data_IF_260661636180
#
_entry.id   IF_260661636180
#
_cell.length_a   1.000
_cell.length_b   1.000
_cell.length_c   1.000
_cell.angle_alpha   90.00
_cell.angle_beta   90.00
_cell.angle_gamma   90.00
#
_symmetry.space_group_name_H-M   'P 1'
#
loop_
_entity.id
_entity.type
_entity.pdbx_description
1 polymer ?
#
# COMPACT_ATOMS: atom_id res chain seq x y z
N UNK A 1 16.70 47.47 -30.01
CA UNK A 1 16.74 47.15 -28.73
C UNK A 1 16.09 46.22 -28.26
N UNK A 2 16.30 45.00 -28.05
CA UNK A 2 16.06 43.60 -27.38
C UNK A 2 14.82 44.62 -26.21
N UNK A 3 13.85 43.88 -26.43
CA UNK A 3 12.27 43.98 -25.92
C UNK A 3 12.54 43.95 -24.20
N UNK A 4 12.28 44.73 -23.11
CA UNK A 4 12.24 44.41 -21.80
C UNK A 4 11.65 43.14 -21.57
N UNK A 5 10.88 42.61 -22.35
CA UNK A 5 10.24 41.21 -22.07
C UNK A 5 11.68 39.92 -22.42
N UNK A 6 12.30 40.18 -23.19
CA UNK A 6 13.69 39.67 -23.51
C UNK A 6 14.50 39.65 -22.16
N UNK A 7 15.12 40.60 -22.16
CA UNK A 7 15.62 40.85 -20.85
C UNK A 7 15.26 40.22 -19.45
N UNK A 8 13.90 40.39 -19.43
CA UNK A 8 13.23 39.59 -18.30
C UNK A 8 13.32 38.38 -18.07
N UNK A 9 13.13 37.49 -19.86
CA UNK A 9 13.10 36.21 -19.70
C UNK A 9 14.64 35.77 -20.04
N UNK A 10 15.70 36.01 -20.11
CA UNK A 10 16.80 36.35 -19.97
C UNK A 10 17.44 36.56 -18.18
N UNK A 11 17.52 36.89 -17.36
CA UNK A 11 17.26 37.17 -16.23
C UNK A 11 16.77 36.48 -15.44
N UNK A 12 15.07 35.84 -15.84
CA UNK A 12 14.66 34.81 -15.24
C UNK A 12 15.34 33.48 -15.51
N UNK A 13 15.37 33.32 -16.47
CA UNK A 13 16.78 32.21 -16.74
C UNK A 13 17.86 31.61 -16.27
N UNK A 14 18.54 32.84 -16.34
CA UNK A 14 19.96 33.02 -15.30
C UNK A 14 20.07 32.99 -14.31
N UNK A 15 18.81 33.25 -13.59
CA UNK A 15 18.27 33.33 -11.76
C UNK A 15 17.66 31.72 -11.48
N UNK A 16 17.34 30.83 -12.31
CA UNK A 16 16.99 29.91 -12.61
C UNK A 16 17.89 28.84 -12.93
N UNK A 17 18.97 29.52 -13.35
CA UNK A 17 20.59 28.43 -13.80
C UNK A 17 21.08 28.21 -12.55
N UNK A 18 20.95 29.33 -12.20
CA UNK A 18 21.88 30.13 -10.66
C UNK A 18 21.46 29.34 -9.29
N UNK A 19 20.14 28.65 -9.01
CA UNK A 19 19.45 28.55 -8.52
C UNK A 19 19.13 26.41 -9.07
N UNK A 20 20.35 26.05 -10.14
CA UNK A 20 19.82 24.17 -9.65
C UNK A 20 20.02 23.62 -9.16
N UNK A 21 19.92 22.35 -8.83
CA UNK A 21 19.89 21.91 -7.90
C UNK A 21 21.24 20.48 -8.73
N UNK A 22 21.74 19.93 -8.32
CA UNK A 22 22.45 18.71 -8.81
C UNK A 22 22.23 17.52 -7.41
N UNK A 23 21.73 16.32 -7.74
CA UNK A 23 21.59 15.27 -7.32
C UNK A 23 22.99 14.37 -7.91
N UNK A 24 23.86 13.80 -6.86
CA UNK A 24 24.48 12.70 -7.39
C UNK A 24 24.21 11.36 -6.69
N UNK A 25 24.20 10.70 -7.62
CA UNK A 25 23.97 8.87 -7.44
C UNK A 25 24.56 8.50 -6.51
N UNK A 26 24.65 7.71 -5.81
CA UNK A 26 26.03 7.10 -4.44
C UNK A 26 26.77 6.25 -5.43
N UNK A 27 27.98 5.81 -4.93
CA UNK A 27 28.69 4.91 -6.11
C UNK A 27 28.00 3.78 -6.22
N UNK A 28 27.24 3.43 -5.36
CA UNK A 28 26.17 1.86 -5.74
C UNK A 28 24.95 2.15 -5.47
N UNK A 29 24.56 2.65 -6.81
CA UNK A 29 23.07 2.16 -6.36
C UNK A 29 21.81 1.29 -6.67
N UNK A 30 21.84 -0.10 -5.53
CA UNK A 30 21.54 -0.97 -5.92
C UNK A 30 21.04 -1.53 -4.29
N UNK A 31 19.84 -2.04 -4.27
CA UNK A 31 19.42 -2.88 -3.01
C UNK A 31 20.02 -3.89 -2.39
N UNK A 32 21.31 -4.69 -3.19
CA UNK A 32 21.89 -5.66 -2.77
C UNK A 32 23.02 -5.15 -2.36
N UNK A 33 23.14 -5.58 -0.82
CA UNK A 33 24.82 -5.42 -0.09
C UNK A 33 24.75 -6.59 1.14
N UNK A 34 25.74 -7.22 0.40
CA UNK A 34 26.29 -8.26 1.54
C UNK A 34 25.18 -9.32 1.83
N UNK A 35 24.45 -9.71 0.86
CA UNK A 35 23.54 -10.92 0.10
C UNK A 35 22.15 -10.36 1.21
N UNK A 36 22.26 -9.04 1.91
CA UNK A 36 20.77 -8.58 2.37
C UNK A 36 20.29 -7.48 1.59
N UNK A 37 19.23 -7.40 1.58
CA UNK A 37 18.16 -5.78 1.03
C UNK A 37 18.76 -4.79 1.95
N UNK A 38 18.93 -3.47 1.09
CA UNK A 38 19.09 -2.37 1.70
C UNK A 38 18.14 -1.31 1.60
N UNK A 39 17.25 -1.34 1.58
CA UNK A 39 16.48 0.39 1.04
C UNK A 39 16.33 1.49 1.71
N UNK A 40 17.13 1.70 2.78
CA UNK A 40 17.28 3.47 3.09
C UNK A 40 17.94 3.43 2.39
N UNK A 41 18.93 3.04 1.76
CA UNK A 41 20.74 3.40 0.94
C UNK A 41 20.11 3.69 -0.38
N UNK A 42 19.24 3.53 -0.56
CA UNK A 42 18.56 3.96 -2.03
C UNK A 42 17.44 4.78 -2.02
N UNK A 43 16.75 4.81 -1.13
CA UNK A 43 15.57 5.54 -0.78
C UNK A 43 15.97 7.03 0.02
N UNK A 44 17.31 7.52 0.73
CA UNK A 44 18.15 8.16 0.96
C UNK A 44 18.15 9.31 -0.11
N UNK A 45 18.30 8.78 -1.41
CA UNK A 45 18.58 9.70 -2.80
C UNK A 45 17.38 10.23 -2.60
N UNK A 46 15.96 9.81 -2.80
CA UNK A 46 15.03 10.83 -3.30
C UNK A 46 14.42 11.70 -2.74
N UNK A 47 14.88 13.01 -2.84
CA UNK A 47 14.62 14.13 -2.28
C UNK A 47 12.87 14.87 -3.10
N UNK A 48 11.59 14.34 -1.97
CA UNK A 48 10.25 14.33 -2.42
C UNK A 48 9.88 15.67 -2.23
N UNK A 49 10.96 16.96 -1.17
CA UNK A 49 10.11 18.19 -1.54
C UNK A 49 10.51 18.93 -2.35
N UNK A 50 11.49 19.14 -3.25
CA UNK A 50 11.92 19.86 -4.76
C UNK A 50 10.90 20.30 -5.59
N UNK A 51 10.64 21.48 -5.47
CA UNK A 51 9.65 22.58 -6.45
C UNK A 51 10.13 23.54 -7.42
N UNK A 52 9.46 23.19 -8.56
CA UNK A 52 9.62 24.80 -9.18
C UNK A 52 11.24 24.99 -9.38
N UNK A 53 12.00 23.96 -9.85
CA UNK A 53 13.91 24.18 -9.51
C UNK A 53 14.16 23.23 -10.53
N UNK A 54 15.05 23.94 -11.22
CA UNK A 54 15.82 22.90 -12.15
C UNK A 54 16.83 21.79 -11.28
N UNK A 55 16.49 20.67 -11.69
CA UNK A 55 17.33 19.44 -11.28
C UNK A 55 18.14 18.57 -12.12
N UNK A 56 19.38 18.38 -11.89
CA UNK A 56 20.49 17.59 -12.50
C UNK A 56 20.63 16.33 -11.59
N UNK A 57 20.43 15.11 -12.30
CA UNK A 57 20.81 13.86 -12.01
C UNK A 57 21.91 13.70 -12.02
N UNK A 58 22.73 13.59 -11.28
CA UNK A 58 24.28 13.53 -11.82
C UNK A 58 24.61 11.04 -11.61
N UNK A 59 25.02 10.54 -12.93
CA UNK A 59 25.13 9.63 -12.86
C UNK A 59 26.93 8.73 -12.97
N UNK A 60 28.09 9.87 -12.83
CA UNK A 60 28.95 9.87 -13.54
C UNK A 60 30.19 9.28 -12.36
N UNK A 61 29.23 9.29 -10.89
CA UNK A 61 29.80 8.72 -9.87
C UNK A 61 29.72 7.26 -9.28
N UNK A 62 28.61 6.54 -10.12
CA UNK A 62 27.84 5.73 -9.77
C UNK A 62 28.12 4.41 -10.80
N UNK A 63 29.14 4.27 -10.21
CA UNK A 63 30.10 2.85 -10.36
C UNK A 63 29.05 1.21 -10.70
N UNK A 64 28.43 1.08 -9.80
CA UNK A 64 27.54 0.27 -9.72
C UNK A 64 26.61 0.64 -9.48
N UNK A 65 24.94 0.13 -10.54
CA UNK A 65 23.37 -0.11 -10.18
C UNK A 65 22.89 -1.43 -10.80
N UNK A 66 21.99 -1.52 -9.67
CA UNK A 66 20.94 -2.81 -10.37
C UNK A 66 19.70 -2.12 -10.72
N UNK A 67 19.26 -2.82 -11.78
CA UNK A 67 18.03 -2.12 -12.85
C UNK A 67 16.46 -1.56 -11.99
N UNK A 68 16.25 -2.57 -10.86
CA UNK A 68 15.13 -2.43 -9.98
C UNK A 68 15.05 -0.83 -9.02
N UNK A 69 16.45 -0.80 -8.76
CA UNK A 69 16.63 0.52 -7.89
C UNK A 69 16.66 1.55 -9.25
N UNK A 70 17.39 1.71 -9.90
CA UNK A 70 17.51 2.76 -11.18
C UNK A 70 16.23 2.76 -11.74
N UNK A 71 15.01 1.88 -11.61
CA UNK A 71 13.58 2.05 -12.19
C UNK A 71 12.90 3.09 -11.14
N UNK A 72 13.17 3.29 -10.24
CA UNK A 72 12.32 3.95 -9.41
C UNK A 72 12.82 5.39 -9.44
N UNK A 73 14.27 5.87 -10.04
CA UNK A 73 14.46 6.85 -10.56
C UNK A 73 13.22 7.52 -11.09
N UNK A 74 12.95 6.50 -11.99
CA UNK A 74 11.80 7.03 -13.18
C UNK A 74 10.94 7.44 -12.71
N UNK A 75 9.83 6.87 -11.54
CA UNK A 75 8.71 7.25 -10.66
C UNK A 75 9.15 8.82 -10.19
N UNK A 76 10.52 8.73 -9.85
CA UNK A 76 10.53 10.05 -8.60
C UNK A 76 10.86 11.14 -9.41
N UNK A 77 11.50 10.87 -10.95
CA UNK A 77 11.39 11.81 -12.27
C UNK A 77 10.20 11.98 -12.34
N UNK A 78 9.58 11.46 -12.72
CA UNK A 78 7.98 11.71 -13.21
C UNK A 78 7.28 12.80 -11.95
N UNK A 79 7.46 12.38 -10.76
CA UNK A 79 6.76 13.04 -9.36
C UNK A 79 7.09 14.39 -9.19
N UNK A 80 8.44 15.10 -9.74
CA UNK A 80 9.41 16.20 -9.29
C UNK A 80 8.86 16.71 -10.53
N UNK A 81 8.79 16.14 -11.80
CA UNK A 81 8.05 16.98 -12.88
C UNK A 81 6.83 17.26 -12.56
N UNK A 82 5.97 16.81 -12.01
CA UNK A 82 4.72 17.35 -11.44
C UNK A 82 4.71 18.59 -10.48
N UNK A 83 5.66 18.48 -9.89
CA UNK A 83 6.30 19.37 -8.60
C UNK A 83 6.98 20.56 -9.41
N UNK A 84 6.78 20.87 -10.84
CA UNK A 84 7.43 22.03 -11.59
C UNK A 84 9.01 22.23 -11.94
N UNK A 85 9.50 20.87 -11.25
CA UNK A 85 10.70 20.98 -12.05
C UNK A 85 11.27 20.22 -13.33
N UNK A 86 13.05 20.89 -13.60
CA UNK A 86 12.80 20.41 -14.80
C UNK A 86 13.86 19.79 -14.74
N UNK A 87 14.34 18.31 -15.27
CA UNK A 87 15.09 17.58 -14.61
C UNK A 87 16.26 17.30 -16.24
N UNK A 88 17.07 16.95 -15.91
CA UNK A 88 18.55 16.95 -16.68
C UNK A 88 19.47 15.74 -16.24
N UNK A 89 20.08 15.28 -16.96
CA UNK A 89 20.93 13.76 -16.56
C UNK A 89 22.44 14.24 -17.16
N UNK A 90 23.67 14.05 -16.39
CA UNK A 90 24.38 13.53 -16.24
C UNK A 90 25.18 12.30 -16.30
N UNK A 91 25.40 12.48 -17.73
CA UNK A 91 25.60 10.82 -18.10
C UNK A 91 27.26 10.27 -18.50
N UNK A 92 27.76 9.33 -17.70
CA UNK A 92 29.14 8.68 -18.76
C UNK A 92 28.66 8.02 -19.59
N UNK A 93 29.57 8.43 -21.17
CA UNK A 93 30.00 7.57 -22.43
C UNK A 93 30.91 6.28 -22.18
N UNK A 94 31.41 6.24 -20.87
CA UNK A 94 32.24 4.94 -21.00
C UNK A 94 31.24 3.80 -21.19
N UNK A 95 32.24 2.84 -21.70
CA UNK A 95 31.55 1.30 -22.23
C UNK A 95 31.38 0.35 -21.02
N UNK A 96 31.90 1.03 -20.14
CA UNK A 96 31.84 -0.01 -18.76
C UNK A 96 30.89 -0.41 -17.77
N UNK A 97 30.18 -1.61 -17.48
CA UNK A 97 29.33 -1.77 -16.64
C UNK A 97 29.29 0.04 -15.27
N UNK A 98 28.52 0.97 -15.68
CA UNK A 98 27.88 1.55 -14.46
C UNK A 98 26.70 2.01 -14.79
N UNK A 99 25.97 3.11 -13.83
CA UNK A 99 24.77 3.87 -13.64
C UNK A 99 24.25 3.82 -14.89
N UNK A 100 25.27 4.76 -15.43
CA UNK A 100 24.71 5.48 -17.17
C UNK A 100 24.30 4.55 -18.17
N UNK A 101 24.92 3.23 -18.12
CA UNK A 101 25.03 2.58 -19.12
C UNK A 101 23.18 1.35 -18.36
N UNK A 102 23.14 1.36 -16.97
CA UNK A 102 21.90 1.01 -16.50
C UNK A 102 20.58 1.82 -17.19
N UNK A 103 20.90 3.23 -16.95
CA UNK A 103 20.01 4.19 -17.19
C UNK A 103 19.86 3.58 -18.87
N UNK A 104 20.59 3.48 -19.44
CA UNK A 104 20.71 3.58 -21.09
C UNK A 104 19.99 2.17 -21.22
N UNK A 105 20.47 1.10 -20.84
CA UNK A 105 19.65 -0.25 -20.93
C UNK A 105 18.54 -0.22 -20.60
N UNK A 106 17.61 -0.04 -19.78
CA UNK A 106 16.24 0.76 -19.58
C UNK A 106 15.09 1.76 -20.27
N UNK A 107 16.04 2.05 -21.45
CA UNK A 107 15.49 3.19 -22.15
C UNK A 107 14.87 4.23 -21.69
N UNK A 108 15.11 4.62 -20.76
CA UNK A 108 15.17 5.83 -19.55
C UNK A 108 15.21 7.37 -20.54
N UNK A 109 15.94 7.53 -21.30
CA UNK A 109 16.20 8.42 -22.38
C UNK A 109 14.77 8.80 -22.56
N UNK A 110 13.83 7.89 -22.79
CA UNK A 110 12.22 8.22 -23.25
C UNK A 110 11.63 8.68 -22.36
N UNK A 111 12.19 8.73 -20.79
CA UNK A 111 10.77 8.81 -19.99
C UNK A 111 9.86 9.69 -19.68
N UNK A 112 10.01 11.06 -20.44
CA UNK A 112 9.43 11.95 -20.34
C UNK A 112 8.04 11.67 -21.66
N UNK A 113 8.37 11.60 -22.64
CA UNK A 113 7.77 10.98 -23.83
C UNK A 113 7.09 9.53 -23.46
N UNK A 114 7.01 8.97 -22.97
CA UNK A 114 6.25 7.89 -22.03
C UNK A 114 5.41 8.40 -20.73
N UNK A 115 5.92 9.14 -20.80
CA UNK A 115 4.92 9.93 -19.56
C UNK A 115 3.49 10.55 -20.08
N UNK A 116 3.84 11.22 -21.31
CA UNK A 116 2.43 12.04 -21.95
C UNK A 116 2.25 11.57 -23.91
N UNK A 117 2.62 10.54 -23.68
CA UNK A 117 2.37 9.65 -25.36
C UNK A 117 1.60 8.45 -25.28
N UNK A 118 0.49 7.97 -25.09
CA UNK A 118 -0.04 6.43 -24.51
C UNK A 118 0.51 5.67 -25.60
N UNK A 119 0.94 5.85 -26.69
CA UNK A 119 1.47 4.88 -28.07
C UNK A 119 2.84 4.38 -27.37
N UNK A 120 3.75 5.43 -26.56
CA UNK A 120 4.77 4.88 -26.54
C UNK A 120 5.38 4.55 -25.32
N UNK A 121 6.31 3.25 -25.58
CA UNK A 121 6.85 2.49 -24.04
C UNK A 121 8.27 2.84 -24.15
N UNK A 122 8.85 2.23 -23.41
CA UNK A 122 10.21 2.63 -23.30
C UNK A 122 11.06 1.43 -24.06
N UNK A 123 11.99 1.91 -24.71
CA UNK A 123 12.90 1.24 -25.58
C UNK A 123 14.00 0.78 -25.41
N UNK A 124 13.24 -0.64 -24.06
CA UNK A 124 14.55 -1.41 -23.56
C UNK A 124 15.05 -2.18 -23.71
N UNK A 125 16.18 -2.74 -23.23
CA UNK A 125 16.81 -4.33 -24.15
C UNK A 125 15.92 -5.11 -23.41
N UNK A 126 16.07 -6.38 -24.33
CA UNK A 126 15.08 -7.43 -24.28
C UNK A 126 15.63 -8.43 -23.21
N UNK A 127 16.37 -8.30 -22.89
CA UNK A 127 16.81 -8.82 -21.73
C UNK A 127 16.70 -8.14 -20.20
N UNK A 128 16.57 -6.29 -20.36
CA UNK A 128 15.69 -5.79 -19.05
C UNK A 128 14.80 -5.17 -19.27
N UNK A 129 13.30 -5.69 -19.48
CA UNK A 129 12.46 -4.66 -20.20
C UNK A 129 12.03 -3.79 -19.32
N UNK A 130 11.52 -3.08 -19.29
CA UNK A 130 10.70 -1.96 -18.62
C UNK A 130 9.57 -1.33 -19.19
N UNK A 131 8.38 -1.16 -18.33
CA UNK A 131 7.41 -0.85 -18.77
C UNK A 131 6.81 0.02 -18.34
N UNK A 132 5.73 1.07 -19.04
CA UNK A 132 4.81 2.22 -18.23
C UNK A 132 3.80 1.51 -18.40
N UNK A 133 3.01 1.33 -17.27
CA UNK A 133 1.56 0.74 -17.12
C UNK A 133 0.73 2.43 -17.23
N UNK A 134 -0.30 2.69 -18.19
CA UNK A 134 -1.07 3.37 -18.19
C UNK A 134 -2.18 3.51 -18.18
N UNK A 135 -2.43 2.47 -19.24
CA UNK A 135 -3.97 1.68 -19.57
C UNK A 135 -3.75 0.06 -19.88
N UNK A 136 -4.81 -0.78 -20.58
CA UNK A 136 -5.14 -1.90 -20.72
C UNK A 136 -4.03 -2.58 -21.61
N UNK A 137 -3.62 -1.91 -22.82
CA UNK A 137 -2.39 -2.13 -23.76
C UNK A 137 -0.99 -2.44 -23.25
N UNK A 138 -0.56 -1.36 -22.37
CA UNK A 138 0.19 -1.38 -21.99
C UNK A 138 0.46 -2.86 -20.70
N UNK A 139 -0.83 -2.71 -20.13
CA UNK A 139 -0.82 -3.87 -19.46
C UNK A 139 -0.41 -5.59 -20.50
N UNK A 140 -1.18 -5.59 -21.35
CA UNK A 140 -1.39 -6.73 -22.04
C UNK A 140 0.25 -6.68 -22.98
N UNK A 141 0.91 -5.57 -23.18
CA UNK A 141 2.13 -5.57 -23.70
C UNK A 141 3.33 -5.93 -22.81
N UNK A 142 2.80 -5.62 -21.66
CA UNK A 142 3.87 -6.26 -20.43
C UNK A 142 3.85 -7.41 -20.88
N UNK A 143 3.23 -8.33 -19.90
CA UNK A 143 2.53 -9.52 -19.97
C UNK A 143 3.05 -10.67 -20.90
N UNK A 144 3.02 -9.69 -22.22
CA UNK A 144 2.76 -10.77 -23.45
C UNK A 144 4.56 -10.47 -23.65
N UNK A 145 5.23 -9.84 -22.97
CA UNK A 145 7.03 -9.32 -22.99
C UNK A 145 7.32 -10.66 -21.18
N UNK A 146 6.99 -11.02 -20.42
CA UNK A 146 6.43 -11.63 -19.57
C UNK A 146 6.74 -12.74 -19.86
N UNK A 147 6.03 -12.99 -20.56
CA UNK A 147 5.33 -14.75 -21.27
C UNK A 147 6.55 -14.95 -22.17
N UNK A 148 7.34 -14.35 -23.01
CA UNK A 148 8.20 -14.01 -23.99
C UNK A 148 9.37 -14.18 -23.59
N UNK A 149 9.71 -13.63 -21.91
CA UNK A 149 11.06 -14.08 -21.51
C UNK A 149 10.71 -14.97 -20.33
N UNK A 150 9.79 -15.90 -20.18
CA UNK A 150 9.85 -16.82 -18.84
C UNK A 150 9.73 -18.42 -19.82
N UNK A 151 9.63 -18.26 -21.14
CA UNK A 151 9.08 -19.16 -22.18
C UNK A 151 10.29 -20.54 -21.76
N UNK A 152 11.05 -20.33 -21.72
CA UNK A 152 12.19 -21.47 -21.31
C UNK A 152 12.35 -21.98 -19.84
N UNK A 153 11.40 -21.64 -18.81
CA UNK A 153 11.63 -21.69 -17.49
C UNK A 153 10.76 -22.92 -17.12
N UNK A 154 9.78 -22.91 -18.24
CA UNK A 154 8.73 -24.64 -18.04
C UNK A 154 7.49 -23.49 -17.84
N UNK A 155 6.35 -24.87 -18.47
CA UNK A 155 4.99 -23.65 -18.16
C UNK A 155 4.35 -23.47 -17.48
N UNK A 156 3.88 -23.97 -15.99
CA UNK A 156 3.90 -24.28 -14.84
C UNK A 156 4.31 -22.73 -14.29
N UNK A 157 5.85 -23.02 -14.26
CA UNK A 157 6.17 -21.68 -13.85
C UNK A 157 6.16 -20.81 -14.66
N UNK A 158 6.05 -20.15 -15.48
CA UNK A 158 5.21 -19.42 -16.78
C UNK A 158 4.33 -18.64 -15.71
N UNK A 159 3.22 -19.46 -16.16
CA UNK A 159 1.97 -19.70 -15.67
C UNK A 159 1.81 -19.01 -14.06
N UNK A 160 2.75 -19.56 -13.20
CA UNK A 160 2.97 -18.68 -12.23
C UNK A 160 3.32 -17.59 -11.82
N UNK A 161 4.03 -17.04 -12.06
CA UNK A 161 4.86 -15.78 -12.29
C UNK A 161 4.02 -14.95 -12.99
N UNK A 162 3.26 -15.63 -13.95
CA UNK A 162 2.41 -14.54 -15.03
C UNK A 162 1.21 -14.05 -13.81
N UNK A 163 0.52 -15.27 -13.36
CA UNK A 163 -0.23 -14.61 -12.40
C UNK A 163 0.16 -13.43 -11.40
N UNK A 164 1.21 -14.12 -10.52
CA UNK A 164 1.53 -12.59 -9.39
C UNK A 164 2.05 -11.59 -10.14
N UNK A 165 2.85 -11.81 -11.07
CA UNK A 165 2.91 -10.48 -11.56
C UNK A 165 1.38 -9.38 -12.45
N UNK A 166 0.43 -10.43 -12.55
CA UNK A 166 -0.70 -9.61 -13.30
C UNK A 166 -1.52 -9.26 -11.75
N UNK A 167 -1.38 -9.76 -10.83
CA UNK A 167 -2.08 -9.50 -9.58
C UNK A 167 -1.45 -8.12 -9.10
N UNK A 168 -0.33 -8.00 -9.15
CA UNK A 168 0.59 -7.05 -8.45
C UNK A 168 0.18 -5.69 -9.22
N UNK A 169 -0.02 -5.99 -10.78
CA UNK A 169 -0.03 -4.82 -11.87
C UNK A 169 -1.78 -4.39 -11.65
N UNK A 170 -2.71 -5.46 -11.41
CA UNK A 170 -4.26 -4.82 -11.19
C UNK A 170 -4.17 -4.15 -9.78
N UNK A 171 -3.13 -3.98 -8.70
CA UNK A 171 -3.17 -3.48 -7.52
C UNK A 171 -2.78 -1.90 -7.77
N UNK A 172 -1.78 -2.21 -8.41
CA UNK A 172 -1.11 -0.66 -8.83
C UNK A 172 -1.81 0.08 -9.96
N UNK A 173 -2.72 -0.90 -11.03
CA UNK A 173 -3.43 -0.38 -11.92
C UNK A 173 -4.59 0.81 -11.07
N UNK A 174 -5.03 -0.17 -10.24
CA UNK A 174 -6.59 -0.26 -9.77
C UNK A 174 -6.10 1.24 -8.24
N UNK A 175 -4.95 1.38 -7.81
CA UNK A 175 -4.75 2.10 -6.51
C UNK A 175 -3.34 2.70 -6.43
N UNK A 176 -2.72 2.60 -7.57
CA UNK A 176 -1.52 3.45 -7.99
C UNK A 176 -1.76 4.74 -8.76
N UNK A 177 -2.97 4.81 -8.75
CA UNK A 177 -3.72 6.33 -9.42
C UNK A 177 -3.33 7.77 -8.71
N UNK A 178 -1.98 8.27 -9.29
CA UNK A 178 -2.18 9.72 -9.01
C UNK A 178 -2.13 10.39 -10.61
N UNK A 179 -2.51 11.85 -10.88
CA UNK A 179 -2.47 12.29 -11.64
C UNK A 179 -1.95 13.57 -11.88
N UNK A 180 -1.28 13.79 -13.04
CA UNK A 180 -0.54 14.98 -13.07
C UNK A 180 -1.14 16.03 -14.23
N UNK A 181 -0.73 17.43 -14.13
CA UNK A 181 -1.32 18.41 -15.27
C UNK A 181 0.09 18.70 -15.82
N UNK A 182 0.15 18.60 -17.55
CA UNK A 182 1.17 19.15 -18.50
C UNK A 182 0.64 19.88 -19.47
N UNK A 183 0.93 21.09 -19.38
CA UNK A 183 0.27 21.76 -21.05
C UNK A 183 -0.72 21.59 -20.45
N UNK A 184 -1.70 22.18 -19.28
CA UNK A 184 -3.23 22.35 -19.53
C UNK A 184 -3.49 21.05 -19.51
N UNK A 185 -3.13 19.52 -19.68
CA UNK A 185 -4.02 19.01 -19.67
C UNK A 185 -3.68 17.60 -18.69
N UNK A 186 -4.66 16.94 -18.54
CA UNK A 186 -4.48 15.93 -17.19
C UNK A 186 -3.93 14.47 -17.55
N UNK A 187 -2.60 13.69 -17.32
CA UNK A 187 -2.24 12.81 -17.35
C UNK A 187 -2.38 11.51 -16.14
N UNK A 188 -2.74 10.19 -16.27
CA UNK A 188 -2.49 9.33 -15.48
C UNK A 188 -0.80 9.91 -15.12
N UNK A 189 0.00 8.88 -13.95
CA UNK A 189 1.15 8.84 -13.24
C UNK A 189 1.38 7.41 -13.54
N UNK A 190 2.33 7.18 -14.46
CA UNK A 190 1.99 6.07 -14.62
C UNK A 190 2.56 4.85 -13.83
N UNK A 191 2.42 3.63 -13.75
CA UNK A 191 3.20 2.79 -12.69
C UNK A 191 4.30 1.96 -13.59
N UNK A 192 4.70 1.38 -12.75
CA UNK A 192 6.36 0.74 -13.41
C UNK A 192 6.14 -0.71 -13.14
N UNK A 193 6.59 -1.96 -14.32
CA UNK A 193 7.39 -2.87 -14.27
C UNK A 193 8.57 -2.99 -14.78
N UNK A 194 9.51 -3.41 -14.52
CA UNK A 194 10.80 -3.71 -14.51
C UNK A 194 11.06 -5.45 -14.58
N UNK A 195 11.86 -6.13 -14.98
CA UNK A 195 12.48 -7.32 -15.07
C UNK A 195 13.62 -8.16 -15.73
N UNK A 196 14.55 -8.68 -14.81
CA UNK A 196 15.37 -9.31 -15.50
C UNK A 196 15.84 -10.69 -14.90
N UNK A 197 17.07 -11.30 -16.06
CA UNK A 197 17.05 -12.55 -14.89
C UNK A 197 18.94 -11.95 -14.83
N UNK A 198 19.25 -12.30 -13.58
CA UNK A 198 20.82 -12.01 -13.52
C UNK A 198 21.35 -13.52 -13.67
N UNK A 199 21.87 -13.88 -14.56
CA UNK A 199 22.24 -15.97 -14.97
C UNK A 199 23.62 -15.88 -14.04
N UNK A 200 24.53 -14.81 -13.90
CA UNK A 200 25.90 -15.25 -12.41
C UNK A 200 24.60 -16.19 -11.18
N UNK A 201 23.63 -15.46 -10.92
CA UNK A 201 22.92 -15.39 -9.86
C UNK A 201 21.95 -16.52 -9.90
N UNK A 202 21.72 -16.67 -11.15
CA UNK A 202 20.44 -17.25 -11.80
C UNK A 202 19.29 -17.35 -11.08
N UNK A 203 18.95 -15.69 -10.62
CA UNK A 203 17.93 -15.37 -10.27
C UNK A 203 17.06 -14.31 -11.02
N UNK A 204 16.04 -14.62 -10.94
CA UNK A 204 15.04 -13.54 -11.77
C UNK A 204 14.39 -12.50 -10.86
N UNK A 205 14.35 -11.12 -11.10
CA UNK A 205 14.52 -9.61 -9.84
C UNK A 205 13.30 -9.37 -11.24
N UNK A 206 12.27 -9.10 -10.24
CA UNK A 206 10.90 -7.71 -10.79
C UNK A 206 10.58 -6.63 -9.94
N UNK A 207 10.47 -5.89 -10.40
CA UNK A 207 9.65 -4.81 -9.37
C UNK A 207 8.46 -4.00 -10.24
N UNK A 208 7.52 -4.30 -9.62
CA UNK A 208 6.41 -3.06 -9.63
C UNK A 208 6.51 -1.96 -8.80
N UNK A 209 6.36 -0.73 -9.16
CA UNK A 209 5.83 0.18 -8.58
C UNK A 209 5.19 1.30 -8.61
N UNK A 210 4.65 2.25 -7.51
CA UNK A 210 3.73 3.32 -8.53
C UNK A 210 4.00 4.50 -7.15
N UNK A 211 3.28 5.65 -7.29
CA UNK A 211 3.55 6.93 -6.84
C UNK A 211 2.25 7.20 -6.04
N UNK A 212 0.80 6.64 -5.95
CA UNK A 212 -0.11 6.68 -5.71
C UNK A 212 -0.64 6.59 -3.94
N UNK A 213 -1.73 6.09 -3.33
CA UNK A 213 -2.14 6.89 -2.35
C UNK A 213 -1.12 5.82 -1.20
N UNK A 214 -0.37 4.64 -1.43
CA UNK A 214 0.13 4.02 -0.58
C UNK A 214 -0.70 2.90 0.44
N UNK A 215 -0.16 1.64 0.92
CA UNK A 215 -0.97 0.77 1.57
C UNK A 215 -1.87 1.33 2.51
N UNK A 216 -1.62 1.58 3.71
CA UNK A 216 -2.27 2.37 4.61
C UNK A 216 -3.15 3.40 4.46
N UNK A 217 -3.03 4.35 3.62
CA UNK A 217 -4.42 4.73 3.46
C UNK A 217 -5.35 4.36 2.47
N UNK A 218 -5.04 3.46 1.68
CA UNK A 218 -5.72 2.44 0.96
C UNK A 218 -6.73 1.51 1.82
N UNK A 219 -5.66 0.89 2.77
CA UNK A 219 -6.88 -0.20 3.80
C UNK A 219 -7.30 0.39 4.95
N UNK A 220 -6.69 1.35 5.39
CA UNK A 220 -7.40 2.54 6.29
C UNK A 220 -8.71 2.90 6.52
N UNK A 221 -9.14 3.02 4.86
CA UNK A 221 -10.54 3.12 4.92
C UNK A 221 -11.37 2.37 5.45
N UNK A 222 -11.13 0.98 5.45
CA UNK A 222 -12.01 -0.41 5.95
C UNK A 222 -11.42 -0.44 7.43
N UNK A 223 -10.52 -0.25 7.43
CA UNK A 223 -9.72 -0.81 8.68
C UNK A 223 -8.87 0.39 9.42
N UNK A 224 -9.74 1.10 10.80
CA UNK A 224 -9.51 2.37 10.95
C UNK A 224 -8.19 1.64 12.17
N UNK A 225 -7.74 2.68 12.55
CA UNK A 225 -6.72 2.73 13.63
C UNK A 225 -5.14 1.85 13.82
N UNK A 226 -4.90 1.27 12.62
CA UNK A 226 -3.35 1.13 11.96
C UNK A 226 -2.71 2.47 12.64
N UNK A 227 -1.70 2.05 13.30
CA UNK A 227 -0.45 2.31 13.96
C UNK A 227 1.04 2.96 12.97
N UNK A 228 1.15 1.79 12.36
CA UNK A 228 2.70 2.21 11.55
C UNK A 228 2.04 1.66 10.05
N UNK A 229 2.90 2.27 8.56
CA UNK A 229 2.83 1.62 7.95
C UNK A 229 2.92 -0.14 7.52
N UNK A 230 4.00 -0.29 8.04
CA UNK A 230 4.18 -1.78 8.40
C UNK A 230 3.20 -2.72 9.03
N UNK A 231 2.41 -2.17 9.71
CA UNK A 231 1.33 -2.88 10.13
C UNK A 231 -0.11 -2.89 9.27
N UNK A 232 0.42 -1.81 8.73
CA UNK A 232 -0.83 -2.00 7.19
C UNK A 232 -0.14 -3.00 6.23
N UNK A 233 0.91 -3.24 5.99
CA UNK A 233 1.27 -3.79 5.13
C UNK A 233 1.24 -5.38 5.34
N UNK A 234 1.55 -5.89 6.61
CA UNK A 234 1.09 -6.67 7.04
C UNK A 234 -0.32 -7.26 7.17
N UNK A 235 -1.31 -6.39 7.70
CA UNK A 235 -2.76 -6.90 7.19
C UNK A 235 -3.01 -6.85 6.23
N UNK A 236 -2.57 -6.32 4.68
CA UNK A 236 -2.51 -5.78 3.05
C UNK A 236 -2.09 -7.84 2.60
N UNK A 237 -1.58 -8.15 3.58
CA UNK A 237 -0.84 -9.63 3.02
C UNK A 237 -2.21 -11.01 3.59
N UNK A 238 -3.12 -10.29 4.48
CA UNK A 238 -3.74 -11.32 5.11
C UNK A 238 -5.24 -11.54 3.88
N UNK A 239 -5.72 -12.43 4.46
CA UNK A 239 -6.85 -12.90 3.35
C UNK A 239 -8.07 -11.85 4.12
N UNK A 240 -8.84 -11.85 2.09
CA UNK A 240 -9.95 -10.58 2.87
C UNK A 240 -9.57 -9.15 2.99
N UNK A 241 -8.38 -9.09 2.93
CA UNK A 241 -8.53 -7.33 3.46
C UNK A 241 -7.86 -6.83 2.12
N UNK A 242 -8.75 -5.48 2.06
CA UNK A 242 -8.61 -4.05 1.09
C UNK A 242 -9.39 -3.41 1.49
N UNK A 243 -9.31 -2.11 0.68
CA UNK A 243 -10.13 -0.77 0.94
C UNK A 243 -11.00 -0.87 0.22
N UNK A 244 -11.60 -1.58 -0.58
CA UNK A 244 -12.54 -1.56 -1.44
C UNK A 244 -13.88 -2.35 -1.62
N UNK A 245 -14.05 -2.85 0.03
CA UNK A 245 -15.11 -3.65 0.05
C UNK A 245 -16.21 -2.41 0.49
N UNK A 246 -16.57 -1.47 0.30
CA UNK A 246 -17.45 -0.51 0.80
C UNK A 246 -18.30 0.11 -0.43
N UNK A 247 -17.47 0.12 -2.11
CA UNK A 247 -18.35 0.46 -2.94
C UNK A 247 -18.36 -1.14 -3.92
N UNK A 248 -19.69 -1.18 -3.93
CA UNK A 248 -20.34 -1.76 -5.02
C UNK A 248 -19.91 -1.61 -6.53
N UNK A 249 -18.67 -2.11 -7.26
CA UNK A 249 -18.58 -2.51 -8.45
C UNK A 249 -19.17 -3.39 -8.90
N UNK A 250 -20.60 -3.44 -9.76
CA UNK A 250 -21.27 -4.65 -10.17
C UNK A 250 -20.38 -5.54 -11.46
N UNK A 251 -19.20 -5.03 -11.71
CA UNK A 251 -18.67 -5.71 -12.44
C UNK A 251 -17.07 -6.74 -11.69
N UNK A 252 -16.95 -6.33 -10.42
CA UNK A 252 -16.15 -7.00 -9.57
C UNK A 252 -16.96 -8.43 -9.40
N UNK A 253 -16.53 -9.24 -9.60
CA UNK A 253 -16.47 -10.54 -8.98
C UNK A 253 -16.39 -10.53 -7.55
N UNK A 254 -17.62 -10.94 -6.92
CA UNK A 254 -17.96 -10.84 -5.58
C UNK A 254 -16.97 -11.91 -4.28
N UNK A 255 -16.22 -12.47 -5.05
CA UNK A 255 -15.32 -13.55 -4.25
C UNK A 255 -14.09 -13.37 -3.96
N UNK A 256 -13.13 -11.92 -5.18
CA UNK A 256 -11.91 -12.18 -5.05
C UNK A 256 -11.15 -10.56 -4.48
N UNK A 257 -11.59 -10.25 -3.93
CA UNK A 257 -11.58 -8.57 -3.53
C UNK A 257 -10.63 -9.13 -2.04
N UNK A 258 -9.22 -8.26 -2.25
CA UNK A 258 -8.58 -8.69 -0.63
C UNK A 258 -7.81 -9.46 -0.65
N UNK A 259 -7.76 -10.99 -1.94
CA UNK A 259 -6.96 -11.96 -2.06
C UNK A 259 -6.01 -12.35 -2.88
N UNK A 260 -5.75 -11.43 -3.98
CA UNK A 260 -4.72 -10.84 -4.43
C UNK A 260 -3.26 -11.31 -4.12
N UNK A 261 -2.80 -10.07 -2.95
CA UNK A 261 -2.01 -10.19 -2.42
C UNK A 261 -1.48 -11.18 -1.64
N UNK A 262 -2.33 -11.85 -0.92
CA UNK A 262 -2.71 -12.91 -0.15
C UNK A 262 -1.82 -13.92 -0.65
N UNK A 263 -2.73 -14.62 -1.79
CA UNK A 263 -2.26 -15.13 -2.99
C UNK A 263 -1.11 -15.28 -3.77
N UNK A 264 -0.72 -14.18 -3.85
CA UNK A 264 1.05 -13.59 -4.27
C UNK A 264 2.07 -14.30 -3.65
N UNK A 265 1.73 -13.79 -2.31
CA UNK A 265 2.64 -13.76 -1.40
C UNK A 265 2.97 -15.37 -1.13
N UNK A 266 1.85 -16.23 -0.86
CA UNK A 266 1.73 -17.58 -1.12
C UNK A 266 2.38 -18.44 -2.25
N UNK A 267 2.17 -18.31 -3.16
CA UNK A 267 3.05 -18.86 -4.61
C UNK A 267 4.39 -18.43 -4.14
N UNK A 268 4.88 -17.13 -4.22
CA UNK A 268 5.94 -16.91 -3.86
C UNK A 268 6.82 -17.76 -2.98
N UNK A 269 6.07 -18.33 -1.44
CA UNK A 269 6.69 -18.80 -0.78
C UNK A 269 7.05 -20.27 -1.39
N UNK A 270 6.17 -20.94 -2.21
CA UNK A 270 6.19 -22.41 -2.91
C UNK A 270 7.50 -21.96 -3.86
N UNK A 271 7.71 -20.76 -4.57
CA UNK A 271 8.55 -20.81 -5.60
C UNK A 271 9.73 -20.81 -4.94
N UNK A 272 9.92 -21.03 -3.47
CA UNK A 272 11.36 -20.62 -2.59
C UNK A 272 11.51 -19.10 -2.94
N UNK A 273 11.00 -18.09 -3.42
CA UNK A 273 11.18 -16.73 -3.67
C UNK A 273 10.88 -15.96 -2.50
N UNK A 274 11.92 -14.35 -2.69
CA UNK A 274 11.40 -13.33 -1.89
C UNK A 274 10.67 -12.46 -2.11
N UNK A 275 9.56 -12.25 -1.47
CA UNK A 275 8.75 -10.10 -1.53
C UNK A 275 9.21 -9.66 -0.67
N UNK A 276 9.46 -8.10 -1.20
CA UNK A 276 9.64 -7.08 -0.41
C UNK A 276 8.66 -6.13 -0.91
N UNK A 277 7.64 -5.67 -0.08
CA UNK A 277 6.57 -4.42 0.25
C UNK A 277 7.05 -3.85 0.74
N UNK A 278 6.87 -2.14 0.06
CA UNK A 278 7.24 -1.28 0.54
C UNK A 278 5.96 -0.11 0.08
N UNK A 279 5.86 0.91 1.45
CA UNK A 279 4.77 1.31 1.27
C UNK A 279 4.63 2.80 2.67
N UNK A 280 4.82 3.99 2.36
CA UNK A 280 5.49 4.75 3.67
C UNK A 280 6.39 4.89 4.00
N UNK A 281 6.89 4.34 5.83
CA UNK A 281 7.91 4.42 5.76
C UNK A 281 8.23 2.45 6.39
N UNK A 282 7.07 1.89 6.03
CA UNK A 282 7.12 0.14 5.99
C UNK A 282 7.73 -0.51 4.91
N UNK A 283 8.26 -1.75 5.44
CA UNK A 283 8.76 -2.51 4.53
C UNK A 283 8.58 -3.78 5.70
N UNK A 284 8.11 -4.88 4.42
CA UNK A 284 7.84 -6.30 4.94
C UNK A 284 8.42 -6.86 4.00
N UNK A 285 9.68 -8.26 4.28
CA UNK A 285 9.67 -9.37 3.80
C UNK A 285 9.49 -10.33 3.81
N UNK A 286 9.05 -10.87 2.92
CA UNK A 286 8.33 -12.25 2.62
C UNK A 286 9.15 -13.23 1.87
N UNK A 287 9.82 -14.49 2.98
CA UNK A 287 10.27 -15.12 2.66
C UNK A 287 9.80 -16.71 2.46
N UNK A 288 10.12 -17.50 2.16
CA UNK A 288 9.89 -19.20 1.89
C UNK A 288 8.99 -19.99 3.82
N UNK A 289 10.67 -19.07 4.57
CA UNK A 289 10.29 -19.73 5.94
C UNK A 289 9.62 -18.73 7.36
N UNK A 290 9.30 -16.85 6.80
CA UNK A 290 9.21 -16.15 7.37
C UNK A 290 8.58 -14.71 6.93
N UNK A 291 7.60 -14.43 7.73
CA UNK A 291 7.53 -12.90 7.08
C UNK A 291 8.00 -12.05 8.42
N UNK A 292 8.92 -11.09 8.21
CA UNK A 292 9.60 -10.13 8.93
C UNK A 292 9.14 -8.54 8.46
N UNK A 293 9.29 -7.74 9.25
CA UNK A 293 8.48 -6.64 8.75
C UNK A 293 9.87 -5.58 9.65
N UNK A 294 9.59 -3.83 9.23
CA UNK A 294 10.43 -3.02 9.47
C UNK A 294 10.30 -1.83 9.20
N UNK A 295 10.28 -0.37 10.31
CA UNK A 295 9.92 0.87 9.65
C UNK A 295 11.58 0.92 8.96
N UNK A 296 11.56 1.93 7.96
CA UNK A 296 12.47 2.57 7.24
C UNK A 296 12.85 3.90 7.46
N UNK A 297 14.05 4.51 7.68
CA UNK A 297 14.43 5.49 8.06
C UNK A 297 13.81 6.63 6.61
N UNK A 298 13.77 6.19 5.60
CA UNK A 298 13.16 6.97 4.28
C UNK A 298 11.97 6.22 3.94
N UNK A 299 10.68 7.45 3.56
CA UNK A 299 9.69 7.03 3.10
C UNK A 299 9.30 6.73 1.72
N UNK A 300 8.74 5.79 1.24
CA UNK A 300 8.37 6.16 -0.31
C UNK A 300 6.57 6.32 -0.46
N UNK A 301 6.35 7.15 -1.18
CA UNK A 301 5.16 7.99 -1.21
C UNK A 301 3.78 6.84 -1.61
N UNK A 302 4.27 6.06 -2.81
CA UNK A 302 3.33 4.93 -3.51
C UNK A 302 3.18 3.57 -2.72
N UNK A 303 3.65 2.82 -3.25
CA UNK A 303 3.54 1.37 -3.05
C UNK A 303 4.71 0.90 -4.17
N UNK A 304 5.77 0.39 -3.66
CA UNK A 304 6.56 -0.78 -4.70
C UNK A 304 6.59 -2.46 -4.25
N UNK A 305 6.96 -2.98 -4.97
CA UNK A 305 6.99 -4.77 -4.60
C UNK A 305 8.37 -5.50 -5.30
N UNK A 306 9.13 -5.55 -4.64
CA UNK A 306 10.06 -6.22 -5.34
C UNK A 306 10.31 -7.49 -5.32
N UNK A 307 10.23 -8.56 -6.26
CA UNK A 307 10.04 -10.06 -6.14
C UNK A 307 11.50 -10.21 -6.95
N UNK A 308 11.94 -11.64 -5.76
CA UNK A 308 13.32 -11.96 -6.52
C UNK A 308 13.12 -13.84 -6.62
N UNK A 309 12.94 -14.21 -7.34
CA UNK A 309 12.90 -15.93 -7.73
C UNK A 309 14.37 -16.63 -8.06
N UNK A 310 14.37 -17.55 -7.49
CA UNK A 310 15.27 -18.45 -8.10
C UNK A 310 15.13 -19.65 -9.24
N UNK A 311 15.94 -19.56 -9.92
CA UNK A 311 15.61 -20.58 -11.57
C UNK A 311 16.30 -21.95 -10.83
N UNK A 312 15.25 -22.67 -9.71
CA UNK A 312 15.74 -24.25 -9.56
C UNK A 312 14.92 -25.02 -10.66
N UNK A 313 15.56 -25.78 -11.75
CA UNK A 313 14.98 -26.54 -12.76
C UNK A 313 14.28 -28.20 -12.30
N UNK A 314 13.96 -27.94 -11.01
CA UNK A 314 13.34 -29.33 -10.48
C UNK A 314 11.80 -29.15 -9.66
N UNK A 315 11.59 -28.41 -9.85
CA UNK A 315 10.60 -28.27 -8.94
C UNK A 315 8.93 -28.45 -9.76
N UNK A 316 8.19 -29.66 -10.43
CA UNK A 316 6.99 -29.56 -11.07
C UNK A 316 5.80 -28.99 -9.56
N UNK A 317 4.86 -27.82 -10.04
CA UNK A 317 4.30 -27.21 -9.67
C UNK A 317 2.60 -26.97 -10.69
N UNK A 318 1.65 -27.91 -10.02
CA UNK A 318 0.37 -27.78 -10.17
C UNK A 318 -0.44 -26.56 -9.98
N UNK A 319 -0.31 -25.31 -10.95
CA UNK A 319 -1.03 -24.00 -10.40
C UNK A 319 -2.55 -24.15 -9.92
N UNK A 320 -3.21 -24.86 -10.33
CA UNK A 320 -4.65 -25.16 -10.09
C UNK A 320 -4.97 -25.67 -8.64
N UNK A 321 -4.05 -26.80 -8.74
CA UNK A 321 -3.90 -27.16 -6.83
C UNK A 321 -3.47 -26.21 -5.76
N UNK A 322 -2.59 -25.77 -6.16
CA UNK A 322 -1.60 -24.72 -5.48
C UNK A 322 -3.34 -23.74 -5.08
N UNK A 323 -3.66 -23.05 -6.07
CA UNK A 323 -4.84 -22.19 -5.76
C UNK A 323 -5.99 -22.87 -5.08
N UNK A 324 -6.32 -23.71 -5.42
CA UNK A 324 -7.11 -24.39 -4.29
C UNK A 324 -6.56 -24.87 -3.01
N UNK A 325 -4.96 -25.20 -2.91
CA UNK A 325 -4.92 -25.21 -1.48
C UNK A 325 -4.97 -24.08 -0.90
N UNK A 326 -4.59 -23.01 -1.46
CA UNK A 326 -4.28 -21.31 -0.58
C UNK A 326 -6.01 -20.95 -0.47
N UNK A 327 -6.70 -21.39 -1.47
CA UNK A 327 -8.14 -20.68 -1.11
C UNK A 327 -8.52 -21.43 -0.11
N UNK A 328 -8.37 -22.51 -0.03
CA UNK A 328 -8.92 -23.54 1.72
C UNK A 328 -7.90 -22.55 2.88
N UNK A 329 -7.01 -23.06 2.60
CA UNK A 329 -5.97 -21.70 3.48
C UNK A 329 -6.64 -21.03 4.23
N UNK A 330 -7.16 -20.06 3.07
CA UNK A 330 -7.71 -18.43 3.41
C UNK A 330 -9.30 -19.00 3.96
N UNK A 331 -9.75 -19.53 3.59
CA UNK A 331 -11.33 -20.15 4.38
C UNK A 331 -10.95 -20.20 5.84
N UNK A 332 -9.53 -21.55 6.03
CA UNK A 332 -9.26 -21.42 7.47
C UNK A 332 -9.50 -20.26 8.09
N UNK A 333 -8.51 -19.45 7.62
CA UNK A 333 -7.57 -18.26 8.50
C UNK A 333 -8.71 -17.35 8.84
N UNK A 334 -9.61 -16.84 7.84
CA UNK A 334 -10.83 -16.61 7.76
C UNK A 334 -11.81 -16.72 9.01
N UNK A 335 -12.28 -18.30 9.01
CA UNK A 335 -13.12 -18.72 10.06
C UNK A 335 -12.15 -18.73 11.48
N UNK A 336 -11.12 -18.84 11.47
CA UNK A 336 -10.29 -18.81 12.85
C UNK A 336 -10.25 -16.78 12.84
N UNK A 337 -10.37 -16.27 12.00
CA UNK A 337 -10.04 -14.76 12.66
C UNK A 337 -11.15 -14.25 12.87
N UNK A 338 -12.82 -14.75 12.27
CA UNK A 338 -14.27 -14.63 13.26
C UNK A 338 -13.84 -15.17 14.13
N UNK A 339 -13.75 -16.36 14.15
CA UNK A 339 -14.13 -16.97 15.47
C UNK A 339 -13.26 -16.33 16.61
N UNK A 340 -12.05 -15.67 16.40
CA UNK A 340 -11.22 -14.93 17.53
C UNK A 340 -11.76 -13.74 18.01
N UNK A 341 -12.18 -12.98 16.77
CA UNK A 341 -12.65 -11.80 16.89
C UNK A 341 -14.17 -12.13 17.88
N UNK A 342 -14.73 -13.13 17.35
CA UNK A 342 -16.24 -13.41 18.30
C UNK A 342 -15.77 -13.82 19.77
N UNK A 343 -14.69 -14.34 19.96
CA UNK A 343 -14.36 -14.50 21.33
C UNK A 343 -13.91 -13.10 22.12
N UNK A 344 -12.89 -12.38 21.34
CA UNK A 344 -12.82 -11.53 21.88
C UNK A 344 -13.64 -9.84 21.67
N UNK A 345 -14.43 -10.23 21.62
CA UNK A 345 -15.70 -9.00 21.40
C UNK A 345 -17.50 -9.57 21.61
N UNK A 346 -17.57 -8.99 22.79
CA UNK A 346 -18.88 -9.56 23.29
C UNK A 346 -20.26 -8.28 21.96
N UNK A 347 -20.94 -9.61 21.26
CA UNK A 347 -21.67 -9.20 20.33
C UNK A 347 -23.31 -8.55 20.72
N UNK A 348 -24.35 -7.79 21.17
CA UNK A 348 -25.38 -7.68 21.13
C UNK A 348 -25.83 -7.14 20.55
N UNK A 349 -26.80 -7.80 19.73
CA UNK A 349 -28.07 -8.05 18.75
C UNK A 349 -29.18 -6.70 19.93
N UNK A 350 -29.73 -5.65 19.71
CA UNK A 350 -30.50 -4.90 20.53
C UNK A 350 -31.46 -5.55 20.05
N UNK A 351 -31.84 -4.88 19.16
CA UNK A 351 -33.20 -6.02 18.88
C UNK A 351 -33.80 -7.63 19.54
N UNK A 352 -32.93 -8.01 19.29
CA UNK A 352 -33.33 -9.73 19.87
C UNK A 352 -32.72 -9.58 21.33
N UNK A 353 -32.57 -8.76 21.81
CA UNK A 353 -32.27 -8.60 23.83
C UNK A 353 -33.63 -7.71 23.98
N UNK A 354 -33.79 -6.45 23.51
CA UNK A 354 -34.60 -5.44 23.95
C UNK A 354 -35.92 -4.60 23.16
N UNK A 355 -36.07 -5.60 21.49
CA UNK A 355 -36.91 -5.52 20.96
C UNK A 355 -37.02 -4.04 20.50
N UNK A 356 -38.23 -3.98 19.41
CA UNK A 356 -38.39 -2.94 18.53
C UNK A 356 -37.61 -1.56 19.32
N UNK A 357 -38.18 -1.39 20.39
CA UNK A 357 -38.62 0.00 21.49
C UNK A 357 -37.68 -0.52 22.76
N UNK A 358 -36.24 -0.47 22.04
CA UNK A 358 -35.38 -0.38 23.73
C UNK A 358 -35.46 0.35 24.72
N UNK A 359 -36.39 0.29 25.73
CA UNK A 359 -37.62 1.24 26.62
C UNK A 359 -36.90 0.59 28.10
N UNK A 360 -36.88 -0.66 28.29
CA UNK A 360 -37.58 -0.79 29.98
C UNK A 360 -35.92 -1.10 30.31
N UNK A 361 -35.50 -0.15 31.19
CA UNK A 361 -34.61 0.42 31.93
C UNK A 361 -34.05 -0.84 32.71
N UNK A 362 -34.64 -1.92 33.85
CA UNK A 362 -34.47 -2.94 35.04
C UNK A 362 -33.54 -4.04 33.33
N UNK A 363 -34.08 -4.09 31.93
CA UNK A 363 -33.70 -5.30 31.14
C UNK A 363 -32.03 -4.54 30.97
N UNK A 364 -31.96 -3.66 31.18
CA UNK A 364 -30.52 -3.01 30.34
C UNK A 364 -29.97 -3.25 31.61
N UNK A 365 -30.08 -2.98 33.04
CA UNK A 365 -29.63 -2.73 34.08
C UNK A 365 -29.11 -4.61 34.13
N UNK A 366 -30.20 -5.61 34.09
CA UNK A 366 -29.79 -6.86 34.06
C UNK A 366 -28.75 -7.51 33.20
N UNK A 367 -28.97 -7.10 31.92
CA UNK A 367 -28.06 -7.20 30.58
C UNK A 367 -26.71 -6.68 31.22
N UNK A 368 -26.76 -5.56 31.38
CA UNK A 368 -25.07 -5.05 31.53
C UNK A 368 -24.31 -5.59 32.90
N UNK A 369 -25.36 -5.85 34.00
CA UNK A 369 -24.17 -6.79 35.13
C UNK A 369 -24.30 -7.96 34.47
N UNK A 370 -25.09 -8.76 34.37
CA UNK A 370 -24.93 -9.81 33.77
C UNK A 370 -23.32 -10.54 32.59
N UNK A 371 -23.78 -9.29 31.56
CA UNK A 371 -23.30 -9.72 30.30
C UNK A 371 -21.87 -8.90 29.98
N UNK A 372 -22.17 -7.45 29.58
CA UNK A 372 -21.34 -6.50 29.59
C UNK A 372 -20.62 -6.16 30.35
N UNK A 373 -20.64 -5.78 31.55
CA UNK A 373 -19.33 -5.93 32.52
C UNK A 373 -17.96 -6.96 32.78
N UNK A 374 -18.78 -7.72 32.89
CA UNK A 374 -18.08 -9.12 33.00
C UNK A 374 -16.66 -9.28 31.79
N UNK A 375 -17.83 -9.63 30.57
CA UNK A 375 -17.15 -9.01 28.86
C UNK A 375 -15.89 -8.42 29.02
N UNK A 376 -15.87 -7.11 29.73
CA UNK A 376 -14.85 -5.70 29.03
C UNK A 376 -13.92 -6.11 30.60
N UNK A 377 -14.76 -6.81 31.41
CA UNK A 377 -13.58 -6.70 32.69
C UNK A 377 -12.55 -8.25 32.27
N UNK A 378 -12.73 -8.97 31.42
CA UNK A 378 -12.08 -10.42 30.59
C UNK A 378 -11.51 -9.37 29.61
N UNK A 379 -11.56 -8.19 29.34
CA UNK A 379 -10.81 -7.31 27.91
C UNK A 379 -11.02 -7.42 26.72
N UNK A 380 -12.31 -7.95 26.62
CA UNK A 380 -13.18 -8.08 25.23
C UNK A 380 -13.48 -6.94 25.25
N UNK A 381 -13.99 -6.38 23.83
CA UNK A 381 -14.36 -5.09 22.82
C UNK A 381 -16.13 -5.25 23.16
N UNK A 382 -17.02 -4.43 23.17
CA UNK A 382 -18.63 -4.28 23.49
C UNK A 382 -18.67 -3.94 21.79
N UNK A 383 -19.57 -4.40 20.85
CA UNK A 383 -20.31 -4.61 19.40
C UNK A 383 -21.99 -4.38 19.63
N UNK A 384 -22.85 -3.45 19.88
CA UNK A 384 -23.72 -2.88 19.98
C UNK A 384 -24.75 -2.80 18.67
N UNK A 385 -25.71 -3.72 17.92
CA UNK A 385 -26.36 -3.83 16.89
C UNK A 385 -27.70 -3.27 16.98
N UNK A 386 -27.68 -2.16 16.45
CA UNK A 386 -29.20 -1.50 16.20
C UNK A 386 -29.81 -2.13 15.19
N UNK A 387 -30.06 -3.17 14.27
CA UNK A 387 -30.67 -3.83 13.29
C UNK A 387 -32.26 -3.89 13.91
N UNK A 388 -33.29 -3.53 13.43
CA UNK A 388 -34.74 -3.37 13.45
C UNK A 388 -35.00 -3.15 14.64
N UNK A 389 -34.18 -1.92 15.52
CA UNK A 389 -34.19 -1.25 16.51
C UNK A 389 -35.11 0.53 15.74
N UNK A 390 -36.50 0.53 16.16
CA UNK A 390 -36.32 1.98 15.87
C UNK A 390 -36.38 3.03 16.74
N UNK A 391 -36.74 2.65 17.88
CA UNK A 391 -36.32 3.61 19.13
C UNK A 391 -35.83 3.64 20.19
N UNK A 392 -35.21 4.09 20.74
CA UNK A 392 -34.52 3.94 22.40
C UNK A 392 -34.18 4.86 23.62
N UNK A 393 -34.95 4.59 24.95
CA UNK A 393 -35.24 5.83 25.94
C UNK A 393 -33.72 6.72 26.19
N UNK A 394 -33.16 7.51 26.41
CA UNK A 394 -32.46 7.91 27.15
C UNK A 394 -31.84 6.83 28.40
N UNK A 395 -33.23 7.02 29.15
CA UNK A 395 -33.13 6.48 30.54
C UNK A 395 -32.31 4.87 30.28
N UNK A 396 -32.64 4.30 29.47
CA UNK A 396 -32.53 2.52 28.72
C UNK A 396 -31.02 2.26 28.11
N UNK A 397 -30.35 3.42 27.48
CA UNK A 397 -29.16 3.80 27.01
C UNK A 397 -28.32 4.41 27.96
N UNK A 398 -28.47 4.94 29.04
CA UNK A 398 -27.80 5.44 29.82
C UNK A 398 -27.82 3.87 31.34
N UNK A 399 -29.09 3.42 31.35
CA UNK A 399 -28.99 2.43 32.19
C UNK A 399 -28.43 1.08 31.53
N UNK A 400 -27.68 1.21 30.15
CA UNK A 400 -26.50 -0.28 30.25
C UNK A 400 -25.02 0.27 30.01
N UNK A 401 -25.08 1.57 29.57
CA UNK A 401 -23.82 1.93 29.25
C UNK A 401 -22.71 2.79 30.19
N UNK A 402 -23.69 3.74 30.62
CA UNK A 402 -23.05 4.84 31.95
C UNK A 402 -22.04 4.22 32.64
N UNK A 403 -22.26 3.11 33.34
CA UNK A 403 -21.25 2.38 34.38
C UNK A 403 -20.39 1.58 33.65
N UNK A 404 -20.45 0.45 32.20
CA UNK A 404 -19.35 1.02 31.26
C UNK A 404 -18.92 1.82 30.89
N UNK A 405 -19.44 2.56 30.62
CA UNK A 405 -18.10 4.10 29.78
C UNK A 405 -17.49 4.24 31.32
N UNK A 406 -18.01 4.89 32.29
CA UNK A 406 -17.38 5.32 33.25
C UNK A 406 -16.00 4.79 34.14
N UNK A 407 -16.01 3.09 33.92
CA UNK A 407 -15.25 2.19 34.21
C UNK A 407 -14.28 2.31 33.15
N UNK A 408 -14.40 2.59 32.39
CA UNK A 408 -13.55 2.49 30.71
C UNK A 408 -12.76 3.92 30.92
N UNK A 409 -13.55 5.16 31.20
CA UNK A 409 -12.99 6.23 30.74
C UNK A 409 -13.20 6.52 29.29
N UNK A 410 -11.67 7.29 28.90
CA UNK A 410 -11.55 8.23 27.33
C UNK A 410 -11.57 6.55 26.74
N UNK A 411 -11.12 5.35 27.17
CA UNK A 411 -11.12 4.14 25.87
C UNK A 411 -11.94 3.33 25.48
N UNK A 412 -13.26 3.75 26.29
CA UNK A 412 -14.50 3.56 25.62
C UNK A 412 -14.85 3.97 24.37
N UNK A 413 -14.61 5.01 23.76
CA UNK A 413 -14.56 5.47 22.68
C UNK A 413 -14.13 4.20 21.46
N UNK A 414 -12.97 3.57 21.85
CA UNK A 414 -12.19 2.58 21.56
C UNK A 414 -12.83 1.27 21.52
N UNK A 415 -13.30 0.84 22.55
CA UNK A 415 -13.81 -0.65 22.98
C UNK A 415 -15.31 -0.78 22.92
N UNK A 416 -16.24 0.50 23.07
CA UNK A 416 -17.86 0.33 22.50
C UNK A 416 -17.93 1.05 21.06
N UNK A 417 -18.46 -0.20 20.22
CA UNK A 417 -18.56 0.23 18.48
C UNK A 417 -20.00 -0.40 18.67
N UNK A 418 -20.99 0.83 17.91
CA UNK A 418 -22.26 0.94 17.85
C UNK A 418 -22.87 1.12 15.99
N UNK A 419 -23.72 -0.07 15.69
CA UNK A 419 -23.89 -0.50 14.72
C UNK A 419 -25.44 -0.06 14.01
N UNK A 420 -25.74 0.37 13.02
CA UNK A 420 -27.19 0.27 12.85
C UNK A 420 -28.18 1.09 13.33
N UNK A 421 -27.39 2.20 14.12
CA UNK A 421 -28.27 2.79 15.37
C UNK A 421 -28.93 3.87 14.24
N UNK A 422 -30.27 4.31 14.34
CA UNK A 422 -30.85 5.79 14.24
C UNK A 422 -30.37 6.79 14.30
N UNK A 423 -30.35 8.24 13.92
CA UNK A 423 -29.83 9.14 14.20
C UNK A 423 -29.47 9.66 15.92
N UNK A 424 -30.94 9.75 15.96
CA UNK A 424 -31.40 9.98 17.02
C UNK A 424 -30.89 8.81 18.66
N UNK A 425 -30.61 7.38 18.66
CA UNK A 425 -30.24 6.92 19.56
C UNK A 425 -28.87 7.17 19.42
N UNK A 426 -28.23 7.48 17.93
CA UNK A 426 -26.90 7.67 17.92
C UNK A 426 -26.46 8.89 18.70
N UNK A 427 -26.86 10.05 18.31
CA UNK A 427 -26.87 11.40 19.56
C UNK A 427 -27.19 10.93 20.92
N UNK A 428 -27.91 10.17 21.46
CA UNK A 428 -28.21 9.65 22.52
C UNK A 428 -26.86 9.27 23.64
N UNK A 429 -26.17 8.07 22.88
CA UNK A 429 -25.31 7.52 23.27
C UNK A 429 -23.92 8.21 23.31
N UNK A 430 -24.04 8.88 21.94
CA UNK A 430 -22.35 10.15 21.89
C UNK A 430 -22.48 11.15 23.21
N UNK A 431 -24.02 11.26 23.35
CA UNK A 431 -24.27 12.47 24.58
C UNK A 431 -23.85 11.23 26.13
N UNK A 432 -23.85 10.40 26.16
CA UNK A 432 -23.63 9.55 27.64
C UNK A 432 -22.08 8.96 27.72
N UNK A 433 -21.65 9.07 26.35
CA UNK A 433 -20.47 8.65 26.26
C UNK A 433 -19.78 10.35 26.90
N UNK A 434 -20.01 11.17 26.52
CA UNK A 434 -19.41 12.49 26.89
C UNK A 434 -19.63 12.70 28.27
N UNK A 435 -20.93 12.58 28.77
CA UNK A 435 -21.26 12.34 30.35
C UNK A 435 -20.93 12.05 30.87
N UNK A 436 -20.24 10.91 30.54
CA UNK A 436 -19.27 10.10 31.51
C UNK A 436 -17.89 9.65 31.43
N UNK A 437 -17.32 10.51 30.58
CA UNK A 437 -15.91 10.19 30.16
C UNK A 437 -15.08 11.89 30.54
N UNK A 438 -15.53 13.03 31.00
CA UNK A 438 -15.26 13.96 31.73
C UNK A 438 -15.00 14.20 32.86
N UNK A 439 -13.66 14.05 33.59
CA UNK A 439 -13.18 14.32 34.58
C UNK A 439 -13.88 15.19 35.98
N UNK A 440 -13.90 14.56 37.04
CA UNK A 440 -14.46 14.86 38.15
C UNK A 440 -13.85 16.46 37.90
N UNK A 441 -14.71 17.47 39.16
CA UNK A 441 -14.33 18.35 39.28
C UNK A 441 -14.03 18.58 40.95
N UNK A 442 -12.83 19.02 41.12
CA UNK A 442 -12.20 19.62 42.27
C UNK A 442 -12.73 19.24 43.89
N UNK A 443 -12.54 18.13 44.50
CA UNK A 443 -13.53 18.44 46.05
C UNK A 443 -12.17 18.83 46.70
N UNK A 444 -12.57 20.25 47.14
CA UNK A 444 -11.28 20.77 47.97
C UNK A 444 -12.63 22.13 48.53
N UNK A 445 -12.84 21.68 49.58
CA UNK A 445 -13.75 22.58 50.60
C UNK A 445 -13.89 21.53 51.58
N UNK A 446 -12.86 21.05 52.72
CA UNK A 446 -12.94 21.37 54.02
C UNK A 446 -11.88 21.96 54.49
N UNK A 447 -11.54 23.20 54.69
CA UNK A 447 -11.27 23.86 56.18
C UNK A 447 -11.88 25.77 56.30
#
# INVERSE_FOLDING_TARGET
MTSMRDQLYGIKRKMRKDSKVTLVLPSEFTFNRSEVKHFDHVLSFFNWKLRDIPVEIDFRLCSSANYQAVSLLILYCWKIKQQGCTVSFLLDNETDPNGSRVWRMLGAQGLFAVSTDPKVNFNSNEHKPLFAIRNSDDFKAALQSLDAFTLNFGVEYQKTLRYVISELLYNVHEHGASDFHWRGKRYPTPSILQFTWYERANELHFIVGDLGVGVKNHIGKAHPGLSSDEEAIRLAIQPEISGTFTTQDPYATRNNAGMGLFISSNILKKLRGDMHIISGNGAVHISPIDTTGKSLDFSWPGTFVLVTVRLDRGTEFALDAMMSEFRDHAKAEIAARTNAATIQQLYVGMYNYFGTNADIKSEAIRYRDKYIIPALSEGKSLLLDFTDVDSSTHSFLNALLATPIMRLGLIAYKKIRIVNATKEIRETIDYILDDNTADEPNNSQQS
#
